data_IF_708267876944
#
_entry.id   IF_708267876944
#
_cell.length_a   1.000
_cell.length_b   1.000
_cell.length_c   1.000
_cell.angle_alpha   90.00
_cell.angle_beta   90.00
_cell.angle_gamma   90.00
#
_symmetry.space_group_name_H-M   'P 1'
#
loop_
_entity.id
_entity.type
_entity.pdbx_description
1 polymer ?
#
# COMPACT_ATOMS: atom_id res chain seq x y z
N UNK A 1 6.98 47.97 -6.30
CA UNK A 1 8.28 47.43 -5.08
C UNK A 1 8.50 47.56 -3.82
N UNK A 2 8.42 46.31 -3.38
CA UNK A 2 8.46 45.73 -2.09
C UNK A 2 9.51 47.07 -1.28
N UNK A 3 9.09 47.58 -0.31
CA UNK A 3 9.77 48.34 0.68
C UNK A 3 9.67 47.72 1.86
N UNK A 4 10.53 48.57 2.48
CA UNK A 4 10.82 48.31 3.92
C UNK A 4 11.02 49.07 5.19
N UNK A 5 10.71 49.66 6.64
CA UNK A 5 11.53 50.68 7.10
C UNK A 5 11.38 49.60 8.38
N UNK A 6 12.92 49.79 9.16
CA UNK A 6 13.36 49.60 10.44
C UNK A 6 13.38 50.72 11.30
N UNK A 7 12.98 50.64 12.60
CA UNK A 7 12.97 51.47 13.74
C UNK A 7 12.87 50.37 14.74
N UNK A 8 13.30 51.05 15.75
CA UNK A 8 13.52 51.18 17.30
C UNK A 8 12.50 51.25 17.97
N UNK A 9 12.37 50.18 18.66
CA UNK A 9 10.86 50.03 19.65
C UNK A 9 11.40 50.52 21.23
N UNK A 10 10.86 51.19 22.01
CA UNK A 10 11.20 51.46 22.83
C UNK A 10 10.08 51.22 24.04
N UNK A 11 10.35 50.14 24.77
CA UNK A 11 9.47 49.72 26.27
C UNK A 11 9.90 50.22 27.03
N UNK A 12 9.04 50.77 28.09
CA UNK A 12 9.15 51.07 29.98
C UNK A 12 10.44 50.31 30.12
N UNK A 13 11.19 48.70 29.74
CA UNK A 13 11.98 48.15 30.28
C UNK A 13 12.96 47.38 29.53
N UNK A 14 12.78 47.55 28.37
CA UNK A 14 13.93 47.03 26.79
C UNK A 14 13.47 47.44 25.74
N UNK A 15 14.97 47.72 24.94
CA UNK A 15 14.47 48.31 23.39
C UNK A 15 15.09 47.32 22.11
N UNK A 16 14.09 46.82 21.79
CA UNK A 16 13.96 45.88 20.61
C UNK A 16 13.91 46.59 18.46
N UNK A 17 14.57 46.35 17.97
CA UNK A 17 14.28 46.62 16.72
C UNK A 17 13.41 45.50 16.27
N UNK A 18 12.23 45.82 15.27
CA UNK A 18 11.20 45.97 14.12
C UNK A 18 11.61 46.55 13.19
N UNK A 19 10.64 45.37 12.26
CA UNK A 19 10.81 46.18 10.53
C UNK A 19 9.12 46.00 10.45
N UNK A 20 8.95 46.93 9.16
CA UNK A 20 7.37 47.07 8.57
C UNK A 20 7.74 46.34 7.02
N UNK A 21 7.54 45.99 6.37
CA UNK A 21 7.47 45.42 5.42
C UNK A 21 5.53 45.59 4.41
N UNK A 22 6.14 46.52 3.25
CA UNK A 22 4.81 46.73 2.80
C UNK A 22 4.78 46.51 1.29
N UNK A 23 3.67 45.45 1.48
CA UNK A 23 3.57 44.70 -0.34
C UNK A 23 2.05 43.95 -0.16
N UNK A 24 1.56 44.83 -1.74
CA UNK A 24 0.11 44.04 -2.24
C UNK A 24 -0.61 42.47 -1.43
N UNK A 25 0.33 41.67 -1.73
CA UNK A 25 -0.34 40.50 -1.03
C UNK A 25 -0.18 39.94 0.38
N UNK A 26 -0.43 40.61 1.31
CA UNK A 26 -0.39 41.01 2.47
C UNK A 26 -2.15 41.47 2.79
N UNK A 27 -2.73 40.62 3.33
CA UNK A 27 -4.33 41.03 3.55
C UNK A 27 -4.72 42.17 4.45
N UNK A 28 -3.67 42.82 4.85
CA UNK A 28 -3.43 44.31 5.68
C UNK A 28 -2.66 45.40 5.17
N UNK A 29 -1.79 44.70 3.78
CA UNK A 29 -1.22 45.72 2.93
C UNK A 29 0.03 45.88 3.53
N UNK A 30 0.65 45.60 4.56
CA UNK A 30 1.58 45.41 5.28
C UNK A 30 2.09 44.49 6.82
N UNK A 31 3.37 43.72 6.52
CA UNK A 31 3.62 43.01 7.83
C UNK A 31 4.27 43.49 9.00
N UNK A 32 4.51 43.54 9.73
CA UNK A 32 5.27 44.12 11.34
C UNK A 32 5.49 42.74 11.71
N UNK A 33 7.04 42.93 12.23
CA UNK A 33 7.96 42.03 13.09
C UNK A 33 8.29 42.73 13.85
N UNK A 34 8.73 42.43 15.17
CA UNK A 34 9.34 43.45 16.43
C UNK A 34 10.06 41.70 17.27
N UNK A 35 11.14 42.40 17.75
CA UNK A 35 12.12 41.56 18.57
C UNK A 35 13.19 41.24 18.81
N UNK A 36 14.20 41.97 17.74
CA UNK A 36 15.56 41.61 16.94
C UNK A 36 16.20 42.43 17.86
N UNK A 37 17.03 42.00 17.91
CA UNK A 37 18.11 42.65 19.45
C UNK A 37 19.24 43.53 18.55
N UNK A 38 19.39 43.40 17.45
CA UNK A 38 20.33 44.62 16.49
C UNK A 38 19.34 45.08 15.15
N UNK A 39 20.14 46.27 14.51
CA UNK A 39 19.88 46.53 13.54
C UNK A 39 19.78 45.93 11.95
N UNK A 40 20.81 45.58 12.23
CA UNK A 40 21.27 44.65 11.10
C UNK A 40 20.23 43.37 11.03
N UNK A 41 20.01 42.55 12.22
CA UNK A 41 18.92 41.29 12.77
C UNK A 41 17.60 41.79 11.48
N UNK A 42 16.91 43.10 12.41
CA UNK A 42 16.07 43.64 11.69
C UNK A 42 15.76 43.81 10.12
N UNK A 43 16.91 44.09 9.65
CA UNK A 43 17.28 44.48 8.16
C UNK A 43 17.42 43.20 7.56
N UNK A 44 18.40 42.23 7.56
CA UNK A 44 18.29 40.65 7.14
C UNK A 44 17.16 40.57 6.96
N UNK A 45 16.31 40.28 8.58
CA UNK A 45 14.79 39.80 8.33
C UNK A 45 14.05 40.41 7.33
N UNK A 46 13.86 41.66 7.11
CA UNK A 46 13.52 42.23 6.20
C UNK A 46 13.65 42.03 4.70
N UNK A 47 14.88 42.02 4.59
CA UNK A 47 14.82 41.73 2.81
C UNK A 47 14.96 40.77 2.80
N UNK A 48 15.14 39.08 3.77
CA UNK A 48 14.85 37.81 3.20
C UNK A 48 12.78 38.21 3.01
N UNK A 49 12.65 38.84 3.81
CA UNK A 49 11.18 38.45 3.62
C UNK A 49 10.68 39.40 1.85
N UNK A 50 11.28 40.24 1.64
CA UNK A 50 11.16 40.98 0.26
C UNK A 50 11.56 39.90 -0.83
N UNK A 51 12.52 39.34 -0.32
CA UNK A 51 12.81 38.26 -1.50
C UNK A 51 12.49 37.04 -1.91
N UNK A 52 11.60 36.51 -0.37
CA UNK A 52 10.35 35.43 -0.53
C UNK A 52 9.03 35.96 -0.94
N UNK A 53 8.59 37.05 -0.74
CA UNK A 53 7.54 38.16 -1.53
C UNK A 53 8.07 37.99 -2.90
N UNK A 54 9.00 38.43 -3.36
CA UNK A 54 9.48 38.36 -5.13
C UNK A 54 9.85 37.24 -6.10
N UNK A 55 9.87 35.89 -5.10
CA UNK A 55 10.50 34.60 -5.23
C UNK A 55 8.88 33.82 -5.54
N UNK A 56 7.73 34.76 -5.14
CA UNK A 56 6.12 34.14 -5.35
C UNK A 56 5.90 32.93 -4.38
N UNK A 57 6.85 33.00 -3.42
CA UNK A 57 6.16 31.92 -2.26
C UNK A 57 5.03 32.22 -1.17
N UNK A 58 4.45 31.57 -0.81
CA UNK A 58 3.34 31.95 -0.25
C UNK A 58 3.55 32.16 1.41
N UNK A 59 3.24 33.38 1.77
CA UNK A 59 3.57 34.14 3.18
C UNK A 59 2.50 33.52 4.13
N UNK A 60 1.66 32.87 3.62
CA UNK A 60 0.82 32.14 4.41
C UNK A 60 1.11 31.43 5.43
N UNK A 61 1.61 31.81 6.58
CA UNK A 61 1.69 31.14 7.74
C UNK A 61 0.91 29.89 8.20
N UNK A 62 0.92 28.82 7.09
CA UNK A 62 -0.41 27.83 7.17
C UNK A 62 -0.22 26.42 7.56
N UNK A 63 -0.31 26.00 8.50
CA UNK A 63 0.11 24.93 9.16
C UNK A 63 0.07 23.46 8.23
N UNK A 64 0.53 22.42 8.50
CA UNK A 64 1.17 21.37 7.16
C UNK A 64 -0.44 20.93 7.08
N UNK A 65 -1.30 20.20 9.01
CA UNK A 65 -2.54 20.11 8.89
C UNK A 65 -3.46 20.92 7.76
N UNK A 66 -3.46 21.74 7.69
CA UNK A 66 -4.57 22.70 6.72
C UNK A 66 -4.00 22.24 5.36
N UNK A 67 -3.03 22.36 5.12
CA UNK A 67 -2.61 22.08 3.67
C UNK A 67 -2.90 20.54 3.34
N UNK A 68 -2.53 19.93 4.32
CA UNK A 68 -3.01 18.74 3.61
C UNK A 68 -4.00 18.00 3.66
N UNK A 69 -5.06 18.75 4.53
CA UNK A 69 -6.55 18.62 4.54
C UNK A 69 -7.16 19.10 3.21
N UNK A 70 -6.81 20.00 2.22
CA UNK A 70 -6.61 20.86 1.42
C UNK A 70 -6.21 20.18 0.15
N UNK A 71 -5.21 19.83 0.65
CA UNK A 71 -4.56 18.45 -0.42
C UNK A 71 -5.36 17.61 -0.68
N UNK A 72 -5.95 17.02 0.18
CA UNK A 72 -6.53 15.80 0.02
C UNK A 72 -7.76 15.74 -0.36
N UNK A 73 -8.89 17.01 -0.60
CA UNK A 73 -10.04 17.60 -0.87
C UNK A 73 -9.48 17.72 -2.05
N UNK A 74 -8.80 18.58 -2.77
CA UNK A 74 -8.36 19.27 -4.53
C UNK A 74 -7.65 17.61 -5.14
N UNK A 75 -7.36 16.65 -4.59
CA UNK A 75 -6.88 15.39 -4.98
C UNK A 75 -7.75 14.41 -4.93
N UNK A 76 -9.00 14.72 -4.81
CA UNK A 76 -10.04 13.89 -4.42
C UNK A 76 -9.71 12.36 -4.07
N UNK A 77 -9.12 12.29 -2.99
CA UNK A 77 -8.19 11.36 -2.21
C UNK A 77 -9.46 10.40 -1.34
N UNK A 78 -10.53 11.03 -0.89
CA UNK A 78 -12.10 10.76 -0.51
C UNK A 78 -12.76 9.78 -1.34
N UNK A 79 -12.07 9.50 -2.44
CA UNK A 79 -12.77 8.64 -3.44
C UNK A 79 -11.97 7.23 -3.53
N UNK A 80 -11.07 7.55 -2.97
CA UNK A 80 -10.06 5.79 -2.43
C UNK A 80 -10.86 5.09 -1.76
N UNK A 81 -10.63 3.59 -1.70
CA UNK A 81 -11.43 2.50 -0.86
C UNK A 81 -10.66 2.60 0.79
N UNK A 82 -12.13 2.69 1.21
CA UNK A 82 -11.64 2.84 2.89
C UNK A 82 -10.09 2.88 3.25
N UNK A 83 -9.26 1.81 3.32
CA UNK A 83 -8.46 1.24 3.76
C UNK A 83 -7.32 1.93 3.07
N UNK A 84 -7.19 2.82 1.59
CA UNK A 84 -6.24 3.30 1.06
C UNK A 84 -6.39 4.73 1.93
N UNK A 85 -7.74 5.07 2.41
CA UNK A 85 -7.73 6.45 2.89
C UNK A 85 -7.26 6.56 4.23
N UNK A 86 -7.50 5.42 4.98
CA UNK A 86 -6.99 4.89 6.26
C UNK A 86 -5.52 5.44 6.24
N UNK A 87 -5.41 5.15 5.97
CA UNK A 87 -3.40 5.81 5.46
C UNK A 87 -3.14 7.30 5.34
N UNK A 88 -4.03 7.54 4.25
CA UNK A 88 -3.72 9.37 4.43
C UNK A 88 -4.56 10.01 5.88
N UNK A 89 -5.24 9.50 6.51
CA UNK A 89 -5.62 9.84 7.88
C UNK A 89 -4.68 9.17 9.22
N UNK A 90 -4.44 8.19 8.79
CA UNK A 90 -3.38 7.77 9.84
C UNK A 90 -1.83 8.72 9.49
N UNK A 91 -1.55 8.86 8.83
CA UNK A 91 -0.61 9.95 8.51
C UNK A 91 -0.08 10.73 8.46
N UNK A 92 -1.44 11.41 8.58
CA UNK A 92 -1.37 13.34 9.11
C UNK A 92 -1.38 12.60 10.88
N UNK A 93 -2.52 11.87 11.18
CA UNK A 93 -2.21 11.62 12.63
C UNK A 93 -1.12 11.49 13.78
N UNK A 94 -0.49 10.52 12.90
CA UNK A 94 1.21 9.97 13.12
C UNK A 94 2.00 11.47 12.91
N UNK A 95 1.78 12.38 11.86
CA UNK A 95 2.83 14.01 11.91
C UNK A 95 2.79 14.50 13.14
N UNK A 96 1.27 14.97 13.15
CA UNK A 96 1.09 15.28 14.36
C UNK A 96 1.16 15.26 15.42
N UNK A 97 0.85 13.85 16.20
CA UNK A 97 1.86 13.36 17.45
C UNK A 97 3.65 13.52 17.67
N UNK A 98 4.11 13.91 16.41
CA UNK A 98 5.52 13.80 16.48
C UNK A 98 5.79 15.49 16.63
N UNK A 99 5.43 16.22 15.58
CA UNK A 99 5.71 17.64 15.43
C UNK A 99 4.44 18.33 16.10
N UNK A 100 3.95 18.16 16.04
CA UNK A 100 2.37 19.20 17.06
C UNK A 100 1.34 19.42 16.17
N UNK A 101 0.40 19.88 16.52
CA UNK A 101 -0.74 20.07 15.21
C UNK A 101 -0.65 21.62 14.89
N UNK A 102 0.04 22.72 15.59
CA UNK A 102 0.66 23.98 14.98
C UNK A 102 2.20 24.13 14.31
N UNK A 103 2.31 22.85 13.42
CA UNK A 103 3.65 22.62 12.85
C UNK A 103 3.13 23.93 11.77
N UNK A 104 4.07 24.28 10.98
CA UNK A 104 3.86 25.06 9.72
C UNK A 104 4.62 24.62 8.77
N UNK A 105 4.14 24.82 7.53
CA UNK A 105 4.75 23.46 6.23
C UNK A 105 6.08 24.44 6.11
N UNK A 106 6.50 25.72 5.93
CA UNK A 106 7.83 26.41 5.81
C UNK A 106 8.85 25.57 6.89
N UNK A 107 8.56 25.48 8.06
CA UNK A 107 9.81 24.93 9.27
C UNK A 107 9.59 23.63 8.87
N UNK A 108 9.17 22.94 8.06
CA UNK A 108 9.62 21.05 7.86
C UNK A 108 11.11 21.29 7.11
N UNK A 109 11.76 20.48 7.69
CA UNK A 109 12.93 20.40 7.62
C UNK A 109 13.31 18.90 7.26
N UNK A 110 14.10 18.46 6.08
CA UNK A 110 14.38 17.12 5.71
C UNK A 110 14.92 16.44 6.74
N UNK A 111 15.57 17.24 7.69
CA UNK A 111 17.05 16.32 8.94
C UNK A 111 15.50 15.98 9.95
N UNK A 112 14.61 16.71 10.68
CA UNK A 112 13.48 16.83 10.95
C UNK A 112 12.69 15.61 10.68
N UNK A 113 12.22 15.56 9.58
CA UNK A 113 11.31 14.72 8.40
C UNK A 113 11.96 13.30 8.52
N UNK A 114 13.25 13.00 8.11
CA UNK A 114 14.21 11.86 8.66
C UNK A 114 14.11 11.14 10.54
N UNK A 115 14.43 11.86 10.86
CA UNK A 115 14.12 11.62 12.67
C UNK A 115 12.49 11.10 13.12
N UNK A 116 11.26 12.01 12.03
CA UNK A 116 10.09 11.57 12.60
C UNK A 116 10.11 9.98 11.49
N UNK A 117 10.60 9.63 10.45
CA UNK A 117 10.39 8.55 9.87
C UNK A 117 11.56 7.67 10.77
N UNK A 118 12.55 7.43 11.39
CA UNK A 118 13.36 7.13 12.20
C UNK A 118 12.58 6.40 13.54
N UNK A 119 12.16 7.17 13.61
CA UNK A 119 11.33 7.08 15.32
C UNK A 119 9.76 6.32 15.20
N UNK A 120 9.15 6.65 14.06
CA UNK A 120 7.98 5.98 13.22
C UNK A 120 8.53 4.23 13.11
N UNK A 121 10.01 4.12 12.52
CA UNK A 121 10.24 3.34 12.26
C UNK A 121 10.50 1.97 13.30
N UNK A 122 10.95 2.32 14.26
CA UNK A 122 11.01 1.97 15.34
C UNK A 122 9.47 0.51 15.75
N UNK A 123 9.76 -0.92 16.00
CA UNK A 123 9.06 -1.49 16.14
C UNK A 123 8.15 -1.91 14.64
N UNK A 124 8.23 -1.38 13.47
CA UNK A 124 7.60 -1.30 12.52
C UNK A 124 8.53 -1.81 10.97
N UNK A 125 7.91 -2.17 10.28
CA UNK A 125 8.24 -3.02 8.80
C UNK A 125 8.72 -1.73 8.36
N UNK A 126 9.60 -1.87 7.05
CA UNK A 126 9.91 -0.97 6.01
C UNK A 126 8.44 -0.25 4.95
N UNK A 127 7.82 -2.00 5.51
CA UNK A 127 6.65 -1.90 4.21
C UNK A 127 5.68 -0.68 5.03
N UNK A 128 6.00 -0.93 6.18
CA UNK A 128 4.59 -0.19 7.04
C UNK A 128 5.11 1.35 7.10
N UNK A 129 6.40 1.31 7.54
CA UNK A 129 7.54 3.23 7.06
C UNK A 129 6.63 3.87 5.89
N UNK A 130 6.86 2.83 4.57
CA UNK A 130 6.66 3.34 3.37
C UNK A 130 5.49 4.07 3.23
N UNK A 131 4.05 3.36 3.81
CA UNK A 131 2.86 3.80 3.62
C UNK A 131 2.87 4.71 3.94
N UNK A 132 3.23 5.69 5.60
CA UNK A 132 2.72 6.89 5.57
C UNK A 132 3.81 7.80 5.34
N UNK A 133 5.15 7.57 5.15
CA UNK A 133 5.99 8.30 4.16
C UNK A 133 5.47 8.13 2.33
N UNK A 134 4.57 7.98 1.88
CA UNK A 134 4.38 7.54 0.74
C UNK A 134 2.96 8.62 0.57
N UNK A 135 2.16 8.88 1.62
CA UNK A 135 0.88 9.63 2.04
C UNK A 135 1.07 10.82 2.10
N UNK A 136 2.64 11.25 2.99
CA UNK A 136 3.22 12.74 3.24
C UNK A 136 3.60 13.32 2.42
N UNK A 137 5.34 12.61 1.69
CA UNK A 137 5.67 12.63 0.35
C UNK A 137 5.04 13.26 -0.84
N UNK A 138 3.54 12.64 -0.92
CA UNK A 138 3.00 13.57 -2.13
C UNK A 138 2.91 14.80 -1.94
N UNK A 139 2.29 14.92 -0.78
CA UNK A 139 1.83 16.42 -0.24
C UNK A 139 2.85 16.97 0.04
N UNK A 140 3.85 16.60 0.60
CA UNK A 140 5.08 17.81 0.57
C UNK A 140 6.04 18.09 -0.45
N UNK A 141 5.37 16.97 -1.62
CA UNK A 141 6.53 18.11 -3.34
C UNK A 141 4.99 18.47 -3.87
N UNK A 142 3.96 18.55 -3.81
CA UNK A 142 3.36 19.35 -3.95
C UNK A 142 3.28 20.75 -3.67
N UNK A 143 3.84 20.99 -2.30
CA UNK A 143 3.78 21.83 -1.36
C UNK A 143 4.99 22.85 -1.68
N UNK A 144 5.85 22.10 -2.17
CA UNK A 144 6.61 22.87 -2.86
C UNK A 144 6.76 23.49 -3.61
N UNK A 145 6.04 23.06 -4.78
CA UNK A 145 5.92 23.16 -6.59
C UNK A 145 4.53 24.48 -6.10
N UNK A 146 3.75 24.55 -5.05
CA UNK A 146 3.07 25.63 -4.72
C UNK A 146 3.40 26.80 -3.55
N UNK A 147 5.10 26.75 -2.90
CA UNK A 147 6.00 27.83 -2.91
C UNK A 147 5.64 27.45 -1.38
N UNK A 148 4.99 27.16 -0.56
CA UNK A 148 4.90 27.14 0.99
C UNK A 148 6.65 26.25 1.56
N UNK A 149 6.84 25.53 0.60
CA UNK A 149 8.57 25.25 0.91
C UNK A 149 9.82 25.79 -0.43
N UNK A 150 10.74 25.78 0.56
CA UNK A 150 11.70 26.21 -0.46
C UNK A 150 12.88 24.91 -1.13
N UNK A 151 12.65 23.90 -0.31
CA UNK A 151 13.73 22.45 -0.15
C UNK A 151 12.17 21.43 -0.35
N UNK A 152 12.79 20.11 -0.87
CA UNK A 152 12.19 18.81 -0.17
C UNK A 152 12.70 18.38 0.94
N UNK A 153 11.55 18.67 1.86
CA UNK A 153 11.69 18.16 3.32
C UNK A 153 12.04 16.25 3.10
N UNK A 154 11.67 15.84 2.04
CA UNK A 154 11.55 14.38 1.84
C UNK A 154 12.36 13.66 0.65
N UNK A 155 13.05 14.63 0.45
CA UNK A 155 14.53 14.16 -0.78
C UNK A 155 15.47 13.18 -0.45
N UNK A 156 15.57 12.05 -1.03
CA UNK A 156 16.64 11.27 -1.10
C UNK A 156 16.15 10.85 1.14
N UNK A 157 15.22 10.17 1.68
CA UNK A 157 14.75 9.98 2.97
C UNK A 157 15.32 8.75 2.85
N UNK A 158 15.83 7.84 4.19
CA UNK A 158 15.84 6.49 4.52
C UNK A 158 14.19 5.86 5.11
N UNK A 159 13.72 4.93 4.06
CA UNK A 159 12.46 4.66 4.94
C UNK A 159 13.31 3.33 5.07
N UNK A 160 13.07 3.28 6.53
CA UNK A 160 14.08 1.34 7.16
C UNK A 160 13.06 1.77 8.64
N UNK A 161 12.29 0.51 8.89
CA UNK A 161 12.22 0.15 9.93
C UNK A 161 12.80 -0.95 10.53
N UNK A 162 12.54 -1.00 12.26
CA UNK A 162 13.46 -2.03 13.06
C UNK A 162 13.31 -3.60 12.96
N UNK A 163 11.55 -3.78 12.50
CA UNK A 163 11.10 -4.89 12.51
C UNK A 163 11.10 -5.61 11.50
N UNK A 164 12.15 -6.75 11.03
CA UNK A 164 11.87 -7.24 9.72
C UNK A 164 10.57 -7.82 9.20
N UNK A 165 10.33 -7.91 8.11
CA UNK A 165 9.34 -8.79 7.32
C UNK A 165 9.28 -9.95 7.48
N UNK A 166 8.20 -10.50 7.30
CA UNK A 166 8.34 -12.03 7.96
C UNK A 166 8.88 -12.29 5.92
N UNK A 167 9.82 -13.30 6.48
CA UNK A 167 10.31 -14.29 5.22
C UNK A 167 9.01 -14.51 4.09
N UNK A 168 9.76 -14.42 3.08
CA UNK A 168 8.43 -15.09 2.02
C UNK A 168 8.47 -16.70 1.68
N UNK A 169 9.44 -17.64 1.96
CA UNK A 169 9.53 -18.98 1.91
C UNK A 169 8.37 -19.13 3.19
N UNK A 170 7.87 -18.41 4.22
CA UNK A 170 6.82 -18.92 5.13
C UNK A 170 5.58 -18.12 5.00
N UNK A 171 5.51 -18.39 3.20
CA UNK A 171 4.00 -18.03 2.96
C UNK A 171 3.36 -18.69 2.19
N UNK A 172 4.52 -20.20 1.84
CA UNK A 172 3.91 -21.36 1.32
C UNK A 172 3.83 -22.79 1.86
N UNK A 173 2.93 -23.45 0.98
CA UNK A 173 3.12 -24.65 2.01
C UNK A 173 3.88 -25.78 0.38
N UNK A 174 3.99 -27.18 1.29
CA UNK A 174 5.00 -27.97 0.49
C UNK A 174 3.58 -28.60 -0.87
N UNK A 175 4.15 -28.76 -2.06
CA UNK A 175 3.27 -29.52 -2.54
C UNK A 175 2.36 -30.82 -2.05
N UNK A 176 2.80 -31.19 -1.34
CA UNK A 176 2.33 -33.07 -0.54
C UNK A 176 0.91 -32.11 0.36
N UNK A 177 1.00 -30.72 1.33
CA UNK A 177 0.39 -30.11 1.75
C UNK A 177 -0.81 -29.97 1.13
N UNK A 178 -0.34 -28.80 0.26
CA UNK A 178 -1.32 -28.64 -0.95
C UNK A 178 -2.23 -29.30 -1.50
N UNK A 179 -1.61 -30.62 -2.00
CA UNK A 179 -2.82 -31.63 -2.70
C UNK A 179 -3.54 -32.76 -1.64
N UNK A 180 -2.94 -32.51 -0.54
CA UNK A 180 -4.01 -32.41 1.07
C UNK A 180 -4.60 -32.12 0.99
N UNK A 181 -4.86 -30.54 1.30
CA UNK A 181 -5.76 -29.52 1.54
C UNK A 181 -6.77 -29.81 0.35
N UNK A 182 -6.45 -29.73 -1.32
CA UNK A 182 -7.54 -29.56 -2.29
C UNK A 182 -7.86 -31.08 -1.61
N UNK A 183 -7.37 -31.89 -2.04
CA UNK A 183 -8.78 -33.24 -1.56
C UNK A 183 -9.40 -32.74 -0.27
N UNK A 184 -9.08 -32.35 1.12
CA UNK A 184 -9.80 -32.36 2.29
C UNK A 184 -11.26 -31.24 2.00
N UNK A 185 -10.76 -30.43 0.54
CA UNK A 185 -12.05 -29.42 0.30
C UNK A 185 -12.99 -29.89 -0.74
N UNK A 186 -12.64 -31.21 -1.12
CA UNK A 186 -13.63 -31.78 -2.59
C UNK A 186 -14.45 -32.90 -1.23
N UNK A 187 -14.16 -33.13 -0.68
CA UNK A 187 -14.85 -33.78 0.45
C UNK A 187 -16.01 -33.10 1.62
N UNK A 188 -15.65 -31.91 1.20
CA UNK A 188 -16.18 -30.59 2.50
C UNK A 188 -17.75 -30.19 1.38
N UNK A 189 -18.69 -29.90 1.67
CA UNK A 189 -20.13 -29.33 1.40
C UNK A 189 -20.25 -27.51 1.78
N UNK A 190 -19.80 -27.43 3.32
CA UNK A 190 -19.40 -26.25 3.16
C UNK A 190 -18.86 -25.34 2.51
N UNK A 191 -19.86 -23.99 2.70
CA UNK A 191 -19.86 -23.12 1.35
C UNK A 191 -18.34 -22.42 1.48
N UNK A 192 -17.77 -22.10 2.45
CA UNK A 192 -16.04 -21.79 2.87
C UNK A 192 -15.31 -22.47 2.41
N UNK A 193 -15.83 -24.04 2.48
CA UNK A 193 -14.86 -25.29 1.77
C UNK A 193 -14.72 -25.14 0.11
N UNK A 194 -15.83 -25.31 -0.28
CA UNK A 194 -16.38 -24.57 -1.44
C UNK A 194 -15.79 -23.82 -2.55
N UNK A 195 -15.65 -22.59 -1.69
CA UNK A 195 -14.77 -21.59 -1.57
C UNK A 195 -13.51 -21.42 -1.56
N UNK A 196 -12.67 -22.04 -1.13
CA UNK A 196 -11.21 -22.71 -0.90
C UNK A 196 -10.86 -23.79 -1.90
N UNK A 197 -11.61 -24.63 -2.48
CA UNK A 197 -11.34 -24.99 -3.29
C UNK A 197 -11.01 -24.72 -4.76
N UNK A 198 -11.74 -23.92 -4.95
CA UNK A 198 -11.88 -22.70 -6.04
C UNK A 198 -10.58 -22.00 -5.57
N UNK A 199 -10.63 -21.40 -5.01
CA UNK A 199 -9.17 -20.70 -4.90
C UNK A 199 -7.94 -21.37 -5.12
N UNK A 200 -8.00 -22.58 -4.90
CA UNK A 200 -6.71 -23.29 -4.60
C UNK A 200 -6.74 -23.91 -5.95
N UNK A 201 -7.65 -24.22 -6.79
CA UNK A 201 -7.57 -24.96 -8.29
C UNK A 201 -7.10 -23.71 -9.13
N UNK A 202 -7.94 -22.78 -8.74
CA UNK A 202 -7.71 -21.48 -10.26
C UNK A 202 -6.42 -20.64 -9.53
N UNK A 203 -6.10 -20.37 -8.37
CA UNK A 203 -5.24 -19.24 -8.08
C UNK A 203 -5.71 -17.90 -7.69
N UNK A 204 -7.23 -17.55 -8.03
CA UNK A 204 -7.61 -16.22 -7.20
C UNK A 204 -7.00 -15.68 -6.25
N UNK A 205 -7.65 -14.55 -6.82
CA UNK A 205 -7.68 -13.59 -4.82
C UNK A 205 -8.80 -13.67 -4.47
N UNK A 206 -9.06 -13.68 -3.00
CA UNK A 206 -10.26 -13.64 -2.47
C UNK A 206 -11.35 -12.46 -3.30
N UNK A 207 -10.59 -11.85 -3.72
CA UNK A 207 -11.57 -10.22 -4.30
C UNK A 207 -12.36 -11.07 -5.56
N UNK A 208 -11.27 -11.71 -6.53
CA UNK A 208 -12.02 -12.34 -7.92
C UNK A 208 -12.85 -13.52 -7.35
N UNK A 209 -12.69 -14.34 -6.52
CA UNK A 209 -13.88 -15.45 -6.46
C UNK A 209 -14.86 -14.83 -5.60
N UNK A 210 -15.02 -13.73 -4.77
CA UNK A 210 -15.89 -13.56 -3.86
C UNK A 210 -17.10 -13.12 -4.75
N UNK A 211 -16.62 -12.36 -5.79
CA UNK A 211 -17.67 -11.94 -6.72
C UNK A 211 -18.33 -12.56 -8.03
N UNK A 212 -18.09 -13.74 -7.63
CA UNK A 212 -18.68 -14.69 -8.73
C UNK A 212 -20.30 -15.09 -8.56
N UNK A 213 -20.54 -15.40 -10.07
CA UNK A 213 -22.12 -15.55 -10.29
C UNK A 213 -22.41 -17.12 -11.08
N UNK A 214 -23.25 -17.53 -11.24
CA UNK A 214 -23.26 -18.61 -11.75
C UNK A 214 -22.88 -19.09 -13.11
N UNK A 215 -22.96 -17.63 -13.94
CA UNK A 215 -22.48 -17.84 -15.44
C UNK A 215 -21.04 -18.07 -15.53
N UNK A 216 -20.24 -17.61 -14.44
CA UNK A 216 -18.57 -17.83 -14.53
C UNK A 216 -18.30 -19.07 -14.60
N UNK A 217 -19.03 -20.04 -14.39
CA UNK A 217 -19.08 -21.50 -13.95
C UNK A 217 -19.16 -22.41 -15.51
N UNK A 218 -18.18 -22.58 -16.35
CA UNK A 218 -18.37 -22.81 -17.84
C UNK A 218 -18.08 -24.25 -17.76
N UNK A 219 -19.23 -24.96 -17.49
CA UNK A 219 -18.51 -26.85 -16.80
C UNK A 219 -18.33 -27.43 -18.62
N UNK A 220 -19.03 -26.96 -19.26
CA UNK A 220 -18.71 -27.36 -21.01
C UNK A 220 -17.12 -27.23 -21.31
N UNK A 221 -17.03 -25.86 -21.42
CA UNK A 221 -15.42 -25.62 -21.50
C UNK A 221 -14.21 -25.59 -20.87
N UNK A 222 -14.38 -25.99 -19.33
CA UNK A 222 -13.64 -26.30 -18.08
C UNK A 222 -12.94 -24.75 -17.99
N UNK A 223 -13.73 -23.80 -17.47
CA UNK A 223 -13.75 -22.63 -17.56
C UNK A 223 -14.47 -21.59 -16.23
N UNK A 224 -13.13 -20.97 -15.72
CA UNK A 224 -13.96 -19.89 -14.72
C UNK A 224 -13.71 -19.01 -15.35
N UNK A 225 -14.46 -18.06 -14.86
CA UNK A 225 -14.41 -16.72 -15.36
C UNK A 225 -14.00 -15.70 -14.24
N UNK A 226 -13.02 -15.07 -14.02
CA UNK A 226 -12.41 -14.27 -12.98
C UNK A 226 -12.90 -13.06 -13.31
N UNK A 227 -13.70 -12.16 -13.23
CA UNK A 227 -14.13 -11.02 -13.74
C UNK A 227 -13.24 -10.11 -13.06
N UNK A 228 -12.41 -10.24 -12.12
CA UNK A 228 -11.78 -9.20 -11.36
C UNK A 228 -11.95 -7.84 -10.96
N UNK A 229 -11.08 -7.51 -9.96
CA UNK A 229 -11.92 -5.88 -9.62
C UNK A 229 -10.72 -4.98 -8.96
N UNK A 230 -9.10 -5.35 -9.75
CA UNK A 230 -8.01 -4.71 -9.05
C UNK A 230 -7.38 -3.99 -9.99
N UNK A 231 -7.37 -4.78 -11.41
CA UNK A 231 -5.73 -4.44 -12.31
C UNK A 231 -6.30 -4.79 -13.87
N UNK A 232 -6.29 -4.12 -14.34
CA UNK A 232 -6.30 -4.05 -16.12
C UNK A 232 -6.30 -5.14 -16.54
N UNK A 233 -5.46 -5.64 -15.80
CA UNK A 233 -5.98 -7.99 -16.42
C UNK A 233 -5.98 -8.78 -15.42
N UNK A 234 -7.10 -7.87 -14.16
CA UNK A 234 -8.00 -9.00 -13.32
C UNK A 234 -9.54 -9.63 -14.34
N UNK A 235 -9.75 -9.07 -15.05
CA UNK A 235 -10.32 -10.06 -15.83
C UNK A 235 -9.87 -11.38 -17.00
N UNK A 236 -10.03 -12.40 -16.71
CA UNK A 236 -9.64 -13.77 -17.30
C UNK A 236 -10.58 -14.71 -16.99
N UNK A 237 -10.15 -15.32 -18.19
CA UNK A 237 -10.95 -17.01 -18.08
C UNK A 237 -10.10 -18.18 -17.78
N UNK A 238 -10.15 -19.00 -16.56
CA UNK A 238 -9.39 -19.61 -16.31
C UNK A 238 -9.54 -21.48 -16.33
N UNK A 239 -9.17 -21.72 -17.13
CA UNK A 239 -8.83 -23.52 -17.46
C UNK A 239 -8.38 -24.13 -15.78
N UNK A 240 -9.80 -25.11 -16.04
CA UNK A 240 -9.67 -26.15 -14.86
C UNK A 240 -10.38 -27.29 -15.37
N UNK A 241 -10.40 -28.24 -14.72
CA UNK A 241 -11.40 -29.74 -14.86
C UNK A 241 -12.89 -29.53 -15.03
N UNK A 242 -13.36 -30.04 -16.17
CA UNK A 242 -14.83 -30.09 -15.70
C UNK A 242 -15.38 -30.92 -15.13
N UNK A 243 -14.47 -31.86 -14.44
CA UNK A 243 -14.98 -32.91 -13.08
C UNK A 243 -14.91 -32.25 -11.97
N UNK A 244 -14.37 -31.09 -12.17
CA UNK A 244 -14.24 -30.00 -10.38
C UNK A 244 -15.25 -29.08 -10.87
N UNK A 245 -15.37 -28.60 -11.86
CA UNK A 245 -16.58 -27.59 -11.69
C UNK A 245 -18.28 -28.39 -11.71
N UNK A 246 -18.38 -29.52 -12.28
CA UNK A 246 -19.34 -30.55 -11.76
C UNK A 246 -19.47 -30.55 -10.86
N UNK A 247 -18.16 -31.17 -10.02
CA UNK A 247 -18.20 -30.96 -7.90
C UNK A 247 -19.01 -29.60 -7.81
N UNK A 248 -17.95 -28.64 -8.24
CA UNK A 248 -18.50 -27.40 -7.45
C UNK A 248 -20.12 -27.04 -7.54
N UNK A 249 -20.41 -27.17 -9.09
CA UNK A 249 -21.76 -27.17 -9.29
C UNK A 249 -22.66 -27.99 -8.32
N UNK A 250 -22.18 -29.39 -8.22
CA UNK A 250 -23.69 -30.17 -7.76
C UNK A 250 -23.33 -30.12 -5.95
N UNK A 251 -22.50 -29.05 -5.81
CA UNK A 251 -22.25 -28.56 -4.32
C UNK A 251 -23.26 -26.99 -4.08
N UNK A 252 -23.02 -26.22 -4.78
CA UNK A 252 -23.79 -24.89 -4.76
C UNK A 252 -25.49 -25.03 -4.98
N UNK A 253 -25.70 -26.34 -5.58
CA UNK A 253 -26.65 -26.11 -5.68
C UNK A 253 -27.67 -26.25 -4.81
N UNK A 254 -26.76 -27.10 -3.72
CA UNK A 254 -27.69 -27.36 -2.24
C UNK A 254 -27.57 -26.49 -1.32
N UNK A 255 -26.96 -25.23 -1.63
CA UNK A 255 -26.54 -24.11 -1.05
C UNK A 255 -28.05 -23.16 -1.13
N UNK A 256 -28.84 -22.73 -0.33
CA UNK A 256 -29.46 -21.41 -0.72
C UNK A 256 -29.00 -20.45 -1.45
N UNK A 257 -30.10 -19.76 -2.63
CA UNK A 257 -29.48 -19.14 -3.49
C UNK A 257 -29.55 -17.88 -2.83
N UNK A 258 -28.90 -16.83 -3.14
CA UNK A 258 -28.53 -15.39 -2.77
C UNK A 258 -29.37 -14.94 -3.97
N UNK A 259 -30.38 -13.30 -3.56
CA UNK A 259 -30.60 -12.46 -4.03
C UNK A 259 -29.84 -11.54 -5.36
N UNK A 260 -28.60 -11.50 -5.00
CA UNK A 260 -27.59 -10.42 -5.32
C UNK A 260 -27.24 -11.13 -6.78
N UNK A 261 -27.88 -12.88 -6.69
CA UNK A 261 -27.13 -13.81 -7.80
C UNK A 261 -25.42 -13.84 -7.95
N UNK A 262 -24.88 -13.65 -6.69
CA UNK A 262 -23.71 -14.06 -6.11
C UNK A 262 -23.39 -15.46 -5.60
N UNK A 263 -22.97 -15.95 -5.76
CA UNK A 263 -22.33 -17.64 -5.52
C UNK A 263 -21.69 -17.45 -3.74
N UNK A 264 -21.45 -16.28 -3.19
CA UNK A 264 -20.67 -16.83 -1.82
C UNK A 264 -21.08 -15.28 -1.00
N UNK A 265 -21.33 -15.74 0.04
CA UNK A 265 -21.50 -14.87 1.43
C UNK A 265 -20.35 -14.88 2.47
N UNK A 266 -19.23 -14.71 2.05
CA UNK A 266 -18.00 -15.04 2.96
C UNK A 266 -17.45 -13.80 3.14
N UNK A 267 -17.05 -13.73 5.02
CA UNK A 267 -15.74 -12.62 4.86
C UNK A 267 -14.70 -13.39 5.26
N UNK A 268 -13.47 -12.54 4.77
CA UNK A 268 -12.04 -12.96 5.17
C UNK A 268 -11.89 -13.87 6.28
N UNK A 269 -13.14 -13.44 7.55
CA UNK A 269 -12.68 -14.02 8.72
C UNK A 269 -13.10 -15.68 8.48
N UNK A 270 -14.44 -15.55 7.95
CA UNK A 270 -14.82 -16.96 7.85
C UNK A 270 -13.97 -18.25 6.68
N UNK A 271 -13.80 -17.29 5.81
CA UNK A 271 -12.45 -18.67 4.70
C UNK A 271 -11.40 -18.25 6.10
N UNK A 272 -10.76 -17.81 6.40
CA UNK A 272 -9.59 -18.16 7.72
C UNK A 272 -9.53 -19.16 8.69
N UNK A 273 -10.57 -19.27 9.12
CA UNK A 273 -11.62 -19.75 10.00
C UNK A 273 -11.58 -21.24 9.69
N UNK A 274 -12.34 -21.65 8.56
CA UNK A 274 -12.05 -22.71 8.04
C UNK A 274 -10.80 -22.75 7.46
N UNK A 275 -10.46 -22.75 6.95
CA UNK A 275 -8.55 -22.55 6.50
C UNK A 275 -7.84 -23.38 7.47
N UNK A 276 -7.99 -23.20 8.55
CA UNK A 276 -7.33 -22.95 9.86
C UNK A 276 -7.62 -24.23 10.18
N UNK A 277 -9.23 -24.96 10.00
CA UNK A 277 -9.60 -26.00 10.14
C UNK A 277 -9.07 -27.25 9.35
N UNK A 278 -9.15 -27.10 8.28
CA UNK A 278 -8.77 -27.60 7.54
C UNK A 278 -7.22 -27.95 7.52
N UNK A 279 -6.28 -26.63 7.85
CA UNK A 279 -4.73 -27.47 7.72
C UNK A 279 -4.46 -28.38 9.90
N UNK A 280 -4.97 -27.66 10.16
CA UNK A 280 -5.35 -28.87 11.59
C UNK A 280 -5.90 -30.47 10.82
N UNK A 281 -6.43 -30.50 10.58
CA UNK A 281 -6.89 -32.03 9.53
C UNK A 281 -5.84 -32.45 8.60
N UNK A 282 -5.34 -31.45 8.05
CA UNK A 282 -4.22 -32.27 6.80
C UNK A 282 -2.96 -32.27 7.88
N UNK A 283 -2.34 -32.14 8.68
CA UNK A 283 -1.05 -32.12 9.53
C UNK A 283 -0.53 -30.70 9.85
N UNK A 284 -0.79 -29.73 8.81
CA UNK A 284 0.02 -28.56 8.39
C UNK A 284 -0.19 -27.68 10.17
N UNK A 285 0.78 -27.60 10.85
CA UNK A 285 0.91 -26.63 12.45
C UNK A 285 1.14 -25.34 11.92
N UNK A 286 1.83 -25.10 10.90
CA UNK A 286 2.36 -23.71 10.68
C UNK A 286 1.19 -22.19 10.83
N UNK A 287 1.11 -21.82 11.89
CA UNK A 287 0.11 -20.50 11.99
C UNK A 287 0.84 -19.65 11.19
N UNK A 288 1.62 -19.35 10.35
CA UNK A 288 1.48 -18.27 9.37
C UNK A 288 1.08 -18.62 8.30
N UNK A 289 0.88 -19.79 7.40
CA UNK A 289 0.32 -20.15 6.58
C UNK A 289 -1.43 -20.07 6.37
N UNK A 290 -1.56 -18.68 5.52
CA UNK A 290 -2.44 -18.24 5.32
C UNK A 290 -3.67 -18.40 4.25
N UNK A 291 -4.95 -18.55 3.79
CA UNK A 291 -5.12 -18.63 2.76
C UNK A 291 -5.21 -17.76 1.18
N UNK A 292 -4.25 -17.30 1.68
CA UNK A 292 -3.66 -16.19 0.45
C UNK A 292 -2.08 -17.22 0.45
N UNK A 293 -1.66 -18.05 0.88
CA UNK A 293 -0.78 -18.98 0.69
C UNK A 293 -1.30 -20.33 -0.64
N UNK A 294 -2.28 -20.41 -0.61
CA UNK A 294 -2.77 -21.11 -1.61
C UNK A 294 -2.48 -20.40 -2.89
N UNK A 295 -2.67 -19.38 -3.15
CA UNK A 295 -2.11 -18.97 -3.90
C UNK A 295 -0.92 -18.56 -4.47
N UNK A 296 -0.03 -18.58 -3.92
CA UNK A 296 1.46 -18.68 -3.86
C UNK A 296 1.63 -19.98 -4.40
N UNK A 297 0.98 -21.00 -3.38
CA UNK A 297 1.94 -22.71 -3.82
C UNK A 297 0.74 -23.27 -5.20
N UNK A 298 -0.01 -22.71 -5.67
CA UNK A 298 -0.61 -22.91 -6.98
C UNK A 298 0.40 -22.02 -7.87
N UNK A 299 1.02 -21.28 -7.81
CA UNK A 299 2.00 -20.65 -8.71
C UNK A 299 3.37 -21.75 -8.59
N UNK A 300 3.67 -21.96 -7.83
CA UNK A 300 4.84 -23.43 -7.47
C UNK A 300 4.28 -24.78 -8.07
N UNK A 301 3.17 -24.87 -7.76
CA UNK A 301 2.45 -26.27 -8.04
C UNK A 301 2.98 -26.11 -10.24
N UNK A 302 2.16 -25.01 -10.24
CA UNK A 302 2.57 -24.90 -11.71
C UNK A 302 3.72 -25.03 -12.30
N UNK A 303 4.24 -24.44 -11.75
CA UNK A 303 6.21 -24.08 -12.01
C UNK A 303 6.69 -25.58 -12.21
N UNK A 304 6.47 -26.22 -10.92
CA UNK A 304 6.95 -27.51 -10.81
C UNK A 304 6.90 -28.62 -11.49
N UNK A 305 5.33 -28.69 -12.46
CA UNK A 305 4.86 -29.09 -13.27
C UNK A 305 5.32 -28.69 -14.76
N UNK A 306 6.13 -27.95 -14.83
CA UNK A 306 6.78 -27.12 -15.95
C UNK A 306 5.94 -26.27 -16.69
N UNK A 307 4.93 -25.54 -16.58
CA UNK A 307 4.24 -24.75 -17.28
C UNK A 307 4.93 -23.34 -17.04
N UNK A 308 4.91 -22.90 -18.38
CA UNK A 308 5.49 -21.65 -18.56
C UNK A 308 4.76 -20.24 -17.55
N UNK A 309 6.27 -19.60 -17.26
CA UNK A 309 6.11 -18.37 -16.14
C UNK A 309 5.00 -17.45 -16.50
N UNK A 310 5.54 -17.04 -18.06
CA UNK A 310 4.60 -16.17 -19.17
C UNK A 310 2.74 -16.72 -18.58
N UNK A 311 2.73 -17.72 -19.15
CA UNK A 311 1.31 -18.60 -19.14
C UNK A 311 0.78 -18.41 -17.40
N UNK A 312 1.65 -18.90 -16.26
CA UNK A 312 1.10 -18.51 -14.90
C UNK A 312 0.98 -17.19 -14.54
N UNK A 313 1.64 -16.07 -15.38
CA UNK A 313 1.44 -15.01 -14.82
C UNK A 313 0.24 -14.04 -15.48
N UNK A 314 -0.56 -14.72 -16.41
CA UNK A 314 -1.46 -14.33 -17.39
C UNK A 314 -2.76 -14.91 -16.49
N UNK A 315 -2.79 -16.60 -16.14
CA UNK A 315 -3.88 -16.97 -15.65
C UNK A 315 -3.74 -16.30 -14.16
N UNK A 316 -2.49 -15.81 -13.65
CA UNK A 316 -3.29 -15.46 -11.81
C UNK A 316 -3.15 -13.70 -12.26
N UNK A 317 -3.15 -13.41 -13.14
CA UNK A 317 -3.85 -12.02 -13.69
C UNK A 317 -2.34 -10.88 -12.46
N UNK A 318 -1.45 -11.26 -13.25
CA UNK A 318 -0.12 -10.41 -12.34
C UNK A 318 -0.13 -8.81 -13.34
N UNK A 319 0.16 -7.83 -13.08
CA UNK A 319 0.56 -6.77 -13.77
C UNK A 319 2.15 -6.66 -14.88
N UNK A 320 2.78 -7.49 -14.20
CA UNK A 320 4.26 -7.40 -14.30
C UNK A 320 4.64 -9.29 -14.38
N UNK A 321 4.84 -10.07 -15.03
CA UNK A 321 5.77 -10.97 -15.18
C UNK A 321 7.20 -11.10 -13.28
N UNK A 322 7.79 -9.89 -13.16
CA UNK A 322 8.83 -10.10 -12.48
C UNK A 322 7.93 -10.47 -10.84
N UNK A 323 6.58 -10.70 -10.92
CA UNK A 323 5.89 -10.62 -9.04
C UNK A 323 5.80 -12.65 -9.16
N UNK A 324 5.72 -13.05 -10.46
CA UNK A 324 5.69 -14.39 -10.63
C UNK A 324 7.19 -14.51 -10.49
N UNK A 325 8.25 -14.12 -10.97
CA UNK A 325 9.54 -14.46 -10.88
C UNK A 325 10.09 -14.69 -9.17
N UNK A 326 9.74 -13.20 -8.70
CA UNK A 326 9.94 -13.00 -7.33
C UNK A 326 9.21 -14.24 -6.27
N UNK A 327 8.24 -14.94 -6.81
CA UNK A 327 7.48 -16.14 -5.92
C UNK A 327 8.56 -17.35 -6.13
N UNK A 328 8.99 -17.93 -7.54
CA UNK A 328 9.55 -18.22 -8.32
C UNK A 328 10.96 -18.38 -7.64
N UNK A 329 11.72 -17.90 -7.55
CA UNK A 329 13.43 -17.37 -6.67
C UNK A 329 13.24 -18.44 -5.32
N UNK A 330 12.72 -18.27 -5.11
CA UNK A 330 12.53 -19.04 -3.52
C UNK A 330 12.81 -20.63 -3.70
N UNK A 331 12.01 -20.95 -4.77
CA UNK A 331 11.42 -22.91 -5.10
C UNK A 331 12.45 -23.39 -6.14
N UNK A 332 12.88 -22.14 -6.68
CA UNK A 332 14.72 -22.82 -7.46
C UNK A 332 15.53 -23.70 -6.25
N UNK A 333 15.50 -23.71 -5.21
CA UNK A 333 16.38 -24.03 -4.19
C UNK A 333 15.97 -25.73 -4.32
N UNK A 334 14.85 -25.70 -4.27
CA UNK A 334 14.17 -27.10 -3.44
C UNK A 334 14.45 -27.79 -5.07
N UNK A 335 14.13 -27.43 -6.56
CA UNK A 335 14.46 -28.12 -7.95
C UNK A 335 15.66 -27.29 -8.49
N UNK A 336 16.48 -27.02 -7.84
CA UNK A 336 18.24 -26.64 -8.26
C UNK A 336 18.84 -28.03 -8.76
N UNK A 337 18.22 -29.40 -7.60
CA UNK A 337 19.34 -30.26 -8.23
C UNK A 337 18.79 -31.42 -8.99
N UNK A 338 17.83 -31.24 -9.48
CA UNK A 338 16.66 -32.29 -10.33
C UNK A 338 16.92 -30.77 -11.75
N UNK A 339 16.97 -29.77 -11.99
CA UNK A 339 17.52 -29.28 -13.18
C UNK A 339 18.40 -29.40 -13.65
N UNK A 340 19.99 -29.24 -12.49
CA UNK A 340 21.27 -29.56 -12.33
C UNK A 340 21.03 -31.39 -13.39
N UNK A 341 20.40 -32.25 -12.57
CA UNK A 341 20.35 -33.22 -13.63
C UNK A 341 19.84 -33.60 -14.97
N UNK A 342 18.65 -32.71 -14.99
CA UNK A 342 18.26 -32.69 -16.21
C UNK A 342 19.26 -32.12 -17.15
N UNK A 343 20.01 -30.61 -17.08
CA UNK A 343 20.75 -30.14 -17.77
C UNK A 343 22.24 -30.97 -17.90
N UNK A 344 22.34 -31.91 -17.30
CA UNK A 344 23.25 -32.97 -17.78
C UNK A 344 23.13 -34.22 -18.39
N UNK A 345 21.69 -34.18 -18.70
CA UNK A 345 21.03 -35.32 -18.94
C UNK A 345 21.19 -34.56 -21.01
N UNK A 346 20.58 -33.12 -20.78
CA UNK A 346 20.31 -32.58 -22.28
C UNK A 346 21.53 -32.64 -22.92
N UNK A 347 22.97 -32.59 -22.61
CA UNK A 347 24.00 -32.15 -22.68
C UNK A 347 25.62 -33.09 -22.62
N UNK A 348 24.81 -34.34 -22.40
CA UNK A 348 25.22 -35.78 -22.62
C UNK A 348 25.04 -36.59 -23.19
#
# INVERSE_FOLDING_TARGET
MASFTVTKRKNKTSSSWQYDVKHPSFKSGKKRKSGFKTKAEAVNAAQQLIRDLEDGNAIDDKTFKEYYNDWLVIKNKKSLSKRQYYWYERSIKLFEEYFGEGMLIKNITRTEYQKFLNNYGEGHTDETVRKVHSCLSCCLRDALYDGYLKKDPTYNVEVKGTKKSKEESTKFMTIKQYEKLIEYFKTRNEESYIFLFILAITGARFSDAINMVDIDLNEKDGIIHLRGTKSVNADRFVEVSQKDIKLIKSKLVKLPKRVDGKLFKLSHTAVAKSFNHAKKQTGIKDKHITPYALRHTHTSFLLSKGIPIEYISKRLGHYKISVTLDIYSHLLDEHKKEQGQRVRELFS
#
